data_IF_393361378542
#
_entry.id   IF_393361378542
#
_cell.length_a   1.000
_cell.length_b   1.000
_cell.length_c   1.000
_cell.angle_alpha   90.00
_cell.angle_beta   90.00
_cell.angle_gamma   90.00
#
_symmetry.space_group_name_H-M   'P 1'
#
loop_
_entity.id
_entity.type
_entity.pdbx_description
1 polymer ?
#
# COMPACT_ATOMS: atom_id res chain seq x y z
N UNK A 1 4.73 -18.53 13.04
CA UNK A 1 5.75 -18.27 13.97
C UNK A 1 6.12 -17.41 14.48
N UNK A 2 6.05 -16.14 13.73
CA UNK A 2 6.42 -14.96 14.74
C UNK A 2 4.78 -14.97 15.57
N UNK A 3 3.92 -15.66 15.75
CA UNK A 3 2.75 -15.57 16.60
C UNK A 3 2.57 -16.53 17.40
N UNK A 4 3.46 -17.58 17.47
CA UNK A 4 3.94 -18.19 18.09
C UNK A 4 4.80 -18.08 19.63
N UNK A 5 5.72 -17.05 18.92
CA UNK A 5 6.86 -16.68 19.89
C UNK A 5 6.36 -15.66 21.28
N UNK A 6 5.38 -14.69 20.64
CA UNK A 6 4.86 -13.61 21.08
C UNK A 6 3.74 -14.31 22.47
N UNK A 7 3.06 -15.55 22.27
CA UNK A 7 2.27 -16.08 23.38
C UNK A 7 2.64 -16.64 24.33
N UNK A 8 4.37 -17.11 23.74
CA UNK A 8 5.19 -17.97 24.69
C UNK A 8 6.57 -16.79 25.06
N UNK A 9 6.25 -15.21 25.68
CA UNK A 9 7.49 -14.61 25.82
C UNK A 9 8.92 -15.05 25.24
N UNK A 10 8.48 -15.25 23.88
CA UNK A 10 9.98 -15.92 23.19
C UNK A 10 10.19 -14.42 22.66
N UNK A 11 11.02 -14.36 23.21
CA UNK A 11 11.75 -12.87 22.38
C UNK A 11 12.55 -13.08 21.45
N UNK A 12 12.10 -13.25 20.06
CA UNK A 12 12.78 -13.40 18.55
C UNK A 12 13.37 -12.56 18.72
N UNK A 13 15.27 -12.53 19.75
CA UNK A 13 16.04 -11.76 19.18
C UNK A 13 16.66 -12.25 17.59
N UNK A 14 16.46 -10.81 16.89
CA UNK A 14 16.31 -10.52 15.18
C UNK A 14 17.64 -11.32 14.95
N UNK A 15 18.61 -11.33 15.88
CA UNK A 15 19.75 -12.03 15.17
C UNK A 15 20.37 -14.26 15.02
N UNK A 16 18.53 -13.98 15.90
CA UNK A 16 19.19 -16.06 16.00
C UNK A 16 17.91 -16.43 14.89
N UNK A 17 16.92 -15.40 13.86
CA UNK A 17 16.90 -16.04 12.96
C UNK A 17 18.00 -15.85 11.33
N UNK A 18 17.59 -17.55 11.32
CA UNK A 18 19.17 -17.25 10.22
C UNK A 18 18.55 -17.01 8.67
N UNK A 19 19.59 -16.99 7.97
CA UNK A 19 19.58 -16.15 6.28
C UNK A 19 18.88 -15.43 6.40
N UNK A 20 18.17 -14.10 7.10
CA UNK A 20 17.06 -13.28 7.48
C UNK A 20 17.94 -12.70 6.02
N UNK A 21 18.89 -12.25 6.07
CA UNK A 21 20.01 -11.19 4.93
C UNK A 21 20.04 -11.84 3.51
N UNK A 22 19.77 -13.31 3.61
CA UNK A 22 20.14 -13.88 2.19
C UNK A 22 18.39 -13.95 1.22
N UNK A 23 17.36 -13.75 2.07
CA UNK A 23 16.06 -13.61 2.13
C UNK A 23 15.96 -12.37 1.56
N UNK A 24 16.24 -11.73 2.25
CA UNK A 24 16.02 -9.58 1.67
C UNK A 24 17.01 -10.11 0.25
N UNK A 25 18.04 -10.55 0.06
CA UNK A 25 19.02 -10.36 -0.78
C UNK A 25 18.04 -11.04 -2.00
N UNK A 26 17.63 -12.17 -1.69
CA UNK A 26 16.94 -12.79 -3.03
C UNK A 26 15.83 -11.88 -3.73
N UNK A 27 14.95 -11.30 -2.28
CA UNK A 27 13.49 -10.43 -2.70
C UNK A 27 14.46 -9.38 -3.83
N UNK A 28 15.40 -8.59 -3.22
CA UNK A 28 16.19 -7.44 -3.53
C UNK A 28 16.21 -7.94 -5.30
N UNK A 29 17.02 -9.05 -5.46
CA UNK A 29 17.63 -9.50 -6.59
C UNK A 29 16.70 -9.61 -7.22
N UNK A 30 15.48 -10.45 -7.01
CA UNK A 30 14.21 -10.72 -8.12
C UNK A 30 13.17 -9.79 -8.30
N UNK A 31 13.11 -8.82 -7.15
CA UNK A 31 12.22 -7.58 -7.30
C UNK A 31 12.92 -6.99 -8.21
N UNK A 32 14.18 -6.67 -8.35
CA UNK A 32 14.57 -6.29 -9.71
C UNK A 32 14.97 -6.73 -11.13
N UNK A 33 14.79 -8.05 -11.16
CA UNK A 33 15.06 -8.40 -12.48
C UNK A 33 13.24 -8.55 -12.96
N UNK A 34 11.87 -8.84 -12.00
CA UNK A 34 10.73 -8.36 -12.33
C UNK A 34 10.38 -7.41 -12.29
N UNK A 35 11.34 -6.34 -12.45
CA UNK A 35 10.43 -4.72 -12.27
C UNK A 35 9.72 -4.72 -11.12
N UNK A 36 9.63 -5.46 -10.01
CA UNK A 36 8.85 -5.56 -8.68
C UNK A 36 9.46 -4.62 -7.78
N UNK A 37 9.80 -3.49 -8.14
CA UNK A 37 10.51 -2.67 -7.24
C UNK A 37 9.94 -2.34 -5.41
N UNK A 38 8.61 -2.42 -6.16
CA UNK A 38 7.24 -1.89 -4.98
C UNK A 38 7.75 -3.12 -3.51
N UNK A 39 7.88 -4.32 -4.20
CA UNK A 39 7.62 -5.93 -3.32
C UNK A 39 9.43 -5.11 -2.26
N UNK A 40 10.65 -4.47 -3.15
CA UNK A 40 11.41 -4.27 -2.12
C UNK A 40 11.38 -4.05 -1.07
N UNK A 41 10.52 -2.08 -1.64
CA UNK A 41 10.38 -1.33 -0.72
C UNK A 41 9.41 -1.90 0.78
N UNK A 42 8.50 -2.91 0.30
CA UNK A 42 7.60 -3.78 1.77
C UNK A 42 8.01 -4.51 2.06
N UNK A 43 8.98 -5.67 1.54
CA UNK A 43 10.10 -6.30 2.31
C UNK A 43 11.11 -5.97 3.62
N UNK A 44 11.49 -4.36 2.78
CA UNK A 44 12.21 -3.45 3.50
C UNK A 44 11.19 -2.99 4.70
N UNK A 45 10.45 -2.45 4.59
CA UNK A 45 9.36 -1.27 5.20
C UNK A 45 9.04 -2.73 6.77
N UNK A 46 8.82 -4.12 6.27
CA UNK A 46 8.48 -4.97 7.30
C UNK A 46 9.91 -5.43 8.20
N UNK A 47 10.80 -5.66 7.35
CA UNK A 47 12.26 -5.48 8.23
C UNK A 47 12.60 -4.67 9.05
N UNK A 48 12.45 -3.44 9.00
CA UNK A 48 12.63 -2.56 9.24
C UNK A 48 11.59 -2.36 10.77
N UNK A 49 10.36 -2.19 10.38
CA UNK A 49 9.35 -2.55 11.28
C UNK A 49 9.67 -3.17 12.43
N UNK A 50 9.90 -4.64 12.22
CA UNK A 50 10.15 -5.98 13.03
C UNK A 50 11.77 -5.82 13.42
N UNK A 51 12.47 -5.06 13.21
CA UNK A 51 13.78 -5.03 13.67
C UNK A 51 14.76 -5.80 13.29
N UNK A 52 14.36 -6.59 12.27
CA UNK A 52 15.28 -7.63 11.47
C UNK A 52 16.77 -7.03 10.84
N UNK A 53 16.64 -6.31 10.41
CA UNK A 53 17.82 -5.68 10.12
C UNK A 53 18.89 -5.64 10.97
N UNK A 54 18.41 -5.45 12.82
CA UNK A 54 19.97 -5.66 13.78
C UNK A 54 20.91 -6.48 13.30
N UNK A 55 22.22 -5.82 13.67
CA UNK A 55 23.40 -6.93 13.06
C UNK A 55 24.05 -5.76 14.16
N UNK A 56 25.72 -6.46 14.38
CA UNK A 56 26.93 -6.06 15.07
C UNK A 56 27.11 -5.16 13.57
N UNK A 57 27.26 -4.03 13.66
CA UNK A 57 28.22 -3.12 12.84
C UNK A 57 29.65 -2.51 13.07
N UNK A 58 30.44 -2.68 12.43
CA UNK A 58 31.71 -2.84 12.70
C UNK A 58 32.09 -0.65 13.01
N UNK A 59 32.98 -0.39 13.94
CA UNK A 59 33.09 0.71 13.98
C UNK A 59 33.66 1.52 12.73
N UNK A 60 34.30 1.20 12.12
CA UNK A 60 34.47 1.38 10.65
C UNK A 60 33.18 2.11 9.67
N UNK A 61 32.28 0.92 9.14
CA UNK A 61 30.66 1.46 9.24
C UNK A 61 30.27 2.33 10.12
N UNK A 62 30.20 2.48 11.32
CA UNK A 62 29.56 2.86 12.35
C UNK A 62 29.99 4.72 11.91
N UNK A 63 31.63 4.85 11.53
CA UNK A 63 31.63 6.30 10.74
C UNK A 63 31.35 6.36 9.41
N UNK A 64 31.14 5.80 8.32
CA UNK A 64 30.33 5.82 7.29
C UNK A 64 28.57 6.26 7.51
N UNK A 65 28.37 5.53 8.75
CA UNK A 65 26.85 5.73 9.09
C UNK A 65 26.74 7.59 9.64
N UNK A 66 27.17 7.58 10.17
CA UNK A 66 27.26 8.81 10.68
C UNK A 66 27.17 9.78 9.76
N UNK A 67 28.54 9.76 9.10
CA UNK A 67 28.36 10.92 7.75
C UNK A 67 27.20 10.75 6.99
N UNK A 68 26.51 9.58 6.61
CA UNK A 68 25.45 9.55 6.02
C UNK A 68 24.32 10.28 6.56
N UNK A 69 24.41 10.15 8.04
CA UNK A 69 23.28 10.97 9.23
C UNK A 69 23.49 12.61 8.73
N UNK A 70 24.38 12.78 8.59
CA UNK A 70 24.47 14.19 8.53
C UNK A 70 23.91 15.24 7.08
N UNK A 71 23.59 14.41 6.32
CA UNK A 71 22.86 14.61 4.87
C UNK A 71 21.20 14.46 5.30
N UNK A 72 20.83 15.31 5.63
CA UNK A 72 19.28 15.93 6.01
C UNK A 72 18.52 15.08 4.97
N UNK A 73 18.29 15.74 3.61
CA UNK A 73 18.12 14.81 2.35
C UNK A 73 17.58 13.39 2.52
N UNK A 74 19.06 12.74 2.70
CA UNK A 74 18.81 11.28 2.96
C UNK A 74 18.32 11.02 3.96
N UNK A 75 18.37 11.70 5.24
CA UNK A 75 17.73 11.13 6.38
C UNK A 75 16.12 11.41 6.04
N UNK A 76 15.83 12.44 5.50
CA UNK A 76 14.19 12.70 5.34
C UNK A 76 13.66 11.34 4.17
N UNK A 77 14.40 11.14 3.32
CA UNK A 77 13.67 10.32 2.67
C UNK A 77 13.70 8.80 3.07
N UNK A 78 14.74 8.43 3.76
CA UNK A 78 15.31 6.67 4.25
C UNK A 78 14.05 7.37 5.05
N UNK A 79 13.14 8.02 6.08
CA UNK A 79 12.33 8.17 7.19
C UNK A 79 11.19 7.84 6.55
N UNK A 80 10.95 9.31 5.46
CA UNK A 80 9.89 8.78 4.46
C UNK A 80 9.62 7.38 4.05
N UNK A 81 10.89 6.43 3.59
CA UNK A 81 10.39 5.31 3.07
C UNK A 81 10.07 4.03 3.82
N UNK A 82 10.70 4.35 4.57
CA UNK A 82 10.91 2.75 6.21
C UNK A 82 10.41 3.28 7.36
N UNK A 83 10.19 4.30 7.72
CA UNK A 83 9.76 4.65 8.83
C UNK A 83 11.22 5.14 10.12
N UNK A 84 11.21 4.55 11.15
CA UNK A 84 12.16 4.47 12.12
C UNK A 84 13.39 4.58 11.24
N UNK A 85 14.57 5.87 11.09
CA UNK A 85 15.90 5.19 10.80
C UNK A 85 16.70 4.68 11.73
N UNK A 86 17.04 3.42 11.87
CA UNK A 86 17.66 2.92 12.77
C UNK A 86 19.49 2.89 11.64
N UNK A 87 20.55 2.42 12.69
CA UNK A 87 21.71 2.79 11.51
C UNK A 87 21.73 1.08 11.10
N UNK A 88 21.23 0.14 11.91
CA UNK A 88 21.14 -0.94 10.97
C UNK A 88 20.59 -1.02 9.31
N UNK A 89 19.23 -0.09 9.44
CA UNK A 89 18.26 0.27 8.12
C UNK A 89 19.35 1.06 7.17
N UNK A 90 19.79 2.40 7.96
CA UNK A 90 21.30 3.06 7.28
C UNK A 90 22.22 2.11 6.50
N UNK A 91 22.60 1.16 7.33
CA UNK A 91 23.75 0.01 6.73
C UNK A 91 23.30 -0.02 5.41
N UNK A 92 22.14 -1.66 6.14
CA UNK A 92 21.70 -1.66 4.63
C UNK A 92 21.39 -1.20 3.29
N UNK A 93 20.95 -0.11 3.48
CA UNK A 93 20.34 0.44 1.80
C UNK A 93 21.62 0.95 1.92
N UNK A 94 22.60 1.52 2.54
CA UNK A 94 23.65 2.24 1.54
C UNK A 94 25.02 1.19 1.57
N UNK A 95 24.62 0.32 2.11
CA UNK A 95 25.90 -1.04 1.75
C UNK A 95 25.55 -2.50 0.99
N UNK A 96 24.42 -2.92 2.23
CA UNK A 96 24.06 -4.47 1.40
C UNK A 96 22.96 -4.32 0.26
N UNK A 97 22.18 -3.32 0.00
CA UNK A 97 21.64 -3.37 -1.38
C UNK A 97 22.62 -2.72 -2.23
N UNK A 98 23.55 -1.70 -2.20
CA UNK A 98 24.85 -1.12 -3.12
C UNK A 98 25.26 -2.52 -3.46
N UNK A 99 25.64 -3.20 -2.30
CA UNK A 99 26.91 -4.46 -2.89
C UNK A 99 25.73 -5.91 -3.44
N UNK A 100 24.61 -6.05 -3.39
CA UNK A 100 23.59 -6.56 -4.19
C UNK A 100 23.04 -6.44 -5.48
N UNK A 101 23.11 -4.69 -5.55
CA UNK A 101 23.16 -4.49 -7.04
C UNK A 101 24.62 -4.83 -7.53
N UNK A 102 25.28 -4.49 -7.27
CA UNK A 102 26.56 -4.42 -7.79
C UNK A 102 26.71 -6.22 -8.17
N UNK A 103 26.09 -7.05 -7.56
CA UNK A 103 26.11 -8.62 -7.78
C UNK A 103 25.78 -8.64 -8.90
N UNK A 104 24.01 -8.41 -8.99
CA UNK A 104 23.24 -8.51 -10.11
C UNK A 104 23.69 -7.63 -11.09
N UNK A 105 24.72 -6.86 -11.37
CA UNK A 105 25.05 -6.09 -12.42
C UNK A 105 26.61 -6.36 -13.16
N UNK A 106 27.24 -7.03 -11.91
CA UNK A 106 28.34 -8.03 -12.58
C UNK A 106 27.74 -9.54 -12.90
N UNK A 107 26.50 -9.89 -12.50
CA UNK A 107 25.56 -10.66 -13.35
C UNK A 107 25.57 -10.53 -14.96
N UNK A 108 25.25 -9.81 -15.02
CA UNK A 108 25.27 -8.97 -16.50
C UNK A 108 26.52 -8.60 -16.75
N UNK A 109 28.01 -8.25 -16.35
CA UNK A 109 29.15 -8.68 -16.99
C UNK A 109 29.58 -9.84 -17.82
N UNK A 110 28.53 -11.06 -17.56
CA UNK A 110 29.14 -12.19 -18.08
C UNK A 110 27.85 -12.11 -19.68
N UNK A 111 27.62 -11.02 -19.78
CA UNK A 111 26.68 -11.17 -21.19
C UNK A 111 27.31 -10.11 -21.91
N UNK A 112 27.84 -10.65 -23.50
CA UNK A 112 28.42 -10.44 -24.66
C UNK A 112 28.49 -8.63 -24.67
N UNK A 113 27.47 -8.27 -24.40
CA UNK A 113 27.07 -6.43 -24.35
C UNK A 113 27.51 -5.23 -23.77
N UNK A 114 28.53 -5.47 -22.76
CA UNK A 114 29.24 -4.71 -22.03
C UNK A 114 30.71 -4.32 -21.92
N UNK A 115 30.49 -3.15 -22.61
CA UNK A 115 31.71 -2.11 -22.21
C UNK A 115 32.34 -1.81 -21.49
N UNK A 116 33.60 -1.06 -21.30
CA UNK A 116 34.78 -0.43 -20.45
C UNK A 116 34.16 1.09 -20.10
N UNK A 117 33.53 1.79 -20.80
CA UNK A 117 33.10 2.86 -20.63
C UNK A 117 31.57 2.98 -19.77
N UNK A 118 30.86 1.59 -19.90
CA UNK A 118 30.05 2.20 -18.99
C UNK A 118 30.40 1.53 -17.17
N UNK A 119 31.43 1.17 -17.42
CA UNK A 119 32.24 1.11 -15.65
C UNK A 119 32.42 2.54 -14.82
N UNK A 120 32.76 3.41 -15.94
CA UNK A 120 32.91 4.84 -15.13
C UNK A 120 31.69 5.45 -14.69
N UNK A 121 30.67 5.38 -15.67
CA UNK A 121 28.96 5.78 -14.61
C UNK A 121 28.61 4.74 -13.38
N UNK A 122 29.36 3.85 -12.55
CA UNK A 122 29.19 3.59 -11.72
C UNK A 122 29.96 3.25 -10.47
N UNK A 123 30.17 4.92 -10.02
CA UNK A 123 30.82 5.28 -8.85
C UNK A 123 30.11 5.33 -7.61
N UNK A 124 30.39 4.98 -6.44
CA UNK A 124 29.33 4.93 -5.51
C UNK A 124 28.64 5.86 -5.57
N UNK A 125 29.18 7.14 -5.65
CA UNK A 125 29.05 8.55 -5.35
C UNK A 125 27.58 8.95 -6.69
N UNK A 126 27.55 8.39 -8.00
CA UNK A 126 26.71 8.01 -8.90
C UNK A 126 25.19 7.32 -8.63
N UNK A 127 25.93 6.61 -7.82
CA UNK A 127 24.97 5.15 -7.55
C UNK A 127 23.87 5.54 -6.63
N UNK A 128 24.69 6.49 -5.64
CA UNK A 128 23.89 7.73 -4.39
C UNK A 128 23.44 8.90 -5.35
N UNK A 129 23.85 9.61 -6.04
CA UNK A 129 22.71 10.10 -7.37
C UNK A 129 21.60 9.11 -7.49
N UNK A 130 21.74 7.96 -8.12
CA UNK A 130 20.23 6.94 -8.19
C UNK A 130 19.21 6.62 -7.43
N UNK A 131 20.41 6.73 -6.03
CA UNK A 131 19.16 6.51 -4.64
C UNK A 131 18.67 8.04 -4.77
N UNK A 132 19.06 8.93 -4.84
CA UNK A 132 18.41 9.93 -4.06
C UNK A 132 17.63 10.49 -5.81
N UNK A 133 17.67 10.19 -6.94
CA UNK A 133 16.63 10.34 -8.03
C UNK A 133 16.12 9.10 -8.10
N UNK A 134 16.14 8.00 -7.70
CA UNK A 134 14.89 7.39 -7.29
C UNK A 134 14.00 7.64 -6.51
N UNK A 135 14.25 8.56 -5.58
CA UNK A 135 13.68 8.95 -4.17
C UNK A 135 12.97 10.54 -5.17
N UNK A 136 12.72 10.58 -6.72
CA UNK A 136 11.72 11.51 -6.94
C UNK A 136 10.37 11.38 -6.75
N UNK A 137 9.98 10.99 -4.99
CA UNK A 137 8.56 10.43 -5.30
C UNK A 137 8.27 12.04 -4.66
N UNK A 138 8.62 13.08 -4.85
CA UNK A 138 7.95 14.19 -5.47
C UNK A 138 6.86 14.24 -6.69
N UNK A 139 6.02 15.05 -6.87
CA UNK A 139 5.26 15.05 -7.64
C UNK A 139 5.96 14.79 -9.38
N UNK A 140 5.83 13.40 -9.78
CA UNK A 140 6.55 13.29 -10.86
C UNK A 140 5.36 12.92 -11.82
N UNK A 141 5.75 13.66 -12.82
CA UNK A 141 4.39 13.48 -14.20
C UNK A 141 5.24 12.53 -15.41
N UNK A 142 4.70 11.14 -16.23
CA UNK A 142 5.48 10.87 -16.87
C UNK A 142 4.18 10.53 -18.20
N UNK A 143 4.32 10.44 -19.75
CA UNK A 143 3.65 10.44 -20.36
C UNK A 143 3.91 8.92 -20.84
N UNK A 144 2.96 8.31 -21.09
CA UNK A 144 2.82 6.96 -21.03
C UNK A 144 2.04 6.15 -22.58
N UNK A 145 1.60 7.81 -23.56
CA UNK A 145 0.98 7.63 -24.77
C UNK A 145 0.05 8.36 -24.80
N UNK A 146 -0.56 7.95 -25.97
CA UNK A 146 -1.90 7.85 -26.37
C UNK A 146 -3.21 8.16 -25.74
N UNK A 147 -3.80 8.58 -25.98
CA UNK A 147 -5.51 7.99 -25.54
C UNK A 147 -5.96 7.37 -26.36
N UNK A 148 -5.66 6.91 -27.51
CA UNK A 148 -5.90 6.12 -28.66
C UNK A 148 -5.61 4.63 -28.74
N UNK A 149 -4.09 5.15 -28.47
CA UNK A 149 -3.38 3.86 -27.99
C UNK A 149 -3.98 3.18 -26.69
N UNK A 150 -3.99 3.72 -26.19
CA UNK A 150 -4.34 3.06 -24.60
C UNK A 150 -6.09 2.42 -25.33
N UNK A 151 -7.10 2.95 -25.55
CA UNK A 151 -8.00 2.59 -25.50
C UNK A 151 -8.17 1.33 -26.54
N UNK A 152 -7.38 1.43 -27.69
CA UNK A 152 -6.99 -0.03 -28.77
C UNK A 152 -6.65 -1.11 -27.72
N UNK A 153 -5.69 -0.63 -26.81
CA UNK A 153 -4.95 -1.57 -26.01
C UNK A 153 -6.52 -2.28 -25.15
N UNK A 154 -6.64 -1.99 -24.50
CA UNK A 154 -7.99 -2.03 -23.85
C UNK A 154 -9.54 -2.57 -24.22
N UNK A 155 -9.32 -2.45 -25.33
CA UNK A 155 -10.42 -2.97 -26.10
C UNK A 155 -9.96 -4.31 -27.23
N UNK A 156 -8.74 -3.97 -27.10
CA UNK A 156 -7.99 -5.86 -27.28
C UNK A 156 -8.00 -6.74 -26.07
N UNK A 157 -7.85 -6.30 -24.97
CA UNK A 157 -7.69 -6.77 -23.87
C UNK A 157 -8.95 -7.30 -23.24
N UNK A 158 -9.88 -6.04 -23.86
CA UNK A 158 -11.23 -6.77 -22.99
C UNK A 158 -12.17 -7.74 -23.75
N UNK A 159 -12.03 -7.50 -25.85
CA UNK A 159 -12.76 -8.24 -26.33
C UNK A 159 -11.73 -10.00 -25.91
N UNK A 160 -10.39 -9.96 -25.76
CA UNK A 160 -9.52 -11.39 -25.51
C UNK A 160 -10.17 -11.78 -24.34
N UNK A 161 -10.56 -10.69 -23.37
CA UNK A 161 -10.97 -11.05 -22.12
C UNK A 161 -12.09 -12.10 -22.54
N UNK A 162 -12.86 -11.94 -23.67
CA UNK A 162 -14.19 -12.76 -23.94
C UNK A 162 -15.03 -13.52 -22.62
N UNK A 163 -15.44 -12.75 -21.73
CA UNK A 163 -16.05 -13.03 -20.38
C UNK A 163 -17.18 -14.21 -20.64
N UNK A 164 -16.90 -15.38 -20.28
CA UNK A 164 -17.74 -16.59 -20.06
C UNK A 164 -18.57 -15.58 -19.36
N UNK A 165 -20.12 -15.83 -20.39
CA UNK A 165 -21.17 -15.18 -19.88
C UNK A 165 -21.56 -14.73 -18.95
N UNK A 166 -21.05 -15.19 -17.41
CA UNK A 166 -21.30 -15.06 -16.05
C UNK A 166 -20.04 -13.55 -15.80
N UNK A 167 -19.25 -13.10 -16.27
CA UNK A 167 -18.25 -12.48 -15.79
C UNK A 167 -18.24 -10.91 -15.90
N UNK A 168 -19.94 -10.03 -16.49
CA UNK A 168 -20.24 -8.82 -16.73
C UNK A 168 -19.99 -8.30 -15.41
N UNK A 169 -20.11 -8.62 -14.20
CA UNK A 169 -19.92 -8.28 -12.97
C UNK A 169 -18.59 -8.03 -12.27
N UNK A 170 -17.29 -8.01 -13.25
CA UNK A 170 -16.46 -7.81 -12.99
C UNK A 170 -16.27 -5.76 -12.71
N UNK A 171 -16.39 -5.50 -11.74
CA UNK A 171 -16.48 -4.34 -11.58
C UNK A 171 -14.93 -3.27 -11.96
N UNK A 172 -13.77 -4.15 -11.82
CA UNK A 172 -12.24 -4.14 -12.27
C UNK A 172 -11.67 -4.82 -12.98
N UNK A 173 -10.91 -4.73 -14.42
CA UNK A 173 -10.44 -5.35 -15.00
C UNK A 173 -8.69 -4.49 -14.48
N UNK A 174 -8.17 -5.75 -14.81
CA UNK A 174 -6.28 -5.50 -14.95
C UNK A 174 -5.78 -5.82 -16.82
N UNK A 175 -4.76 -4.86 -17.05
CA UNK A 175 -4.47 -5.37 -18.87
C UNK A 175 -3.20 -4.90 -18.40
N UNK A 176 -2.32 -5.04 -19.25
CA UNK A 176 -1.03 -4.83 -19.64
C UNK A 176 -1.07 -3.41 -20.76
N UNK A 177 -0.22 -2.16 -20.17
CA UNK A 177 0.08 -0.89 -21.18
C UNK A 177 1.25 -0.75 -21.16
N UNK A 178 1.90 -0.41 -22.73
CA UNK A 178 3.56 -0.01 -22.20
C UNK A 178 4.43 -1.00 -21.12
N UNK A 179 4.22 -1.99 -21.22
CA UNK A 179 4.81 -2.93 -19.57
C UNK A 179 4.60 -2.63 -18.32
N UNK A 180 3.52 -2.05 -18.15
CA UNK A 180 2.93 -1.99 -16.65
C UNK A 180 1.85 -2.32 -16.84
N UNK A 181 1.35 -3.07 -15.90
CA UNK A 181 -0.11 -3.75 -15.31
C UNK A 181 -0.76 -2.86 -14.62
N UNK A 182 -1.95 -2.21 -15.39
CA UNK A 182 -2.85 -1.49 -15.08
C UNK A 182 -4.56 -1.98 -14.50
N UNK A 183 -5.12 -1.23 -13.58
CA UNK A 183 -6.07 -1.60 -13.04
C UNK A 183 -7.14 -0.45 -13.62
N UNK A 184 -8.53 -1.14 -13.68
CA UNK A 184 -9.48 0.18 -14.25
C UNK A 184 -10.94 -0.37 -13.71
N UNK A 185 -11.42 0.38 -13.28
CA UNK A 185 -12.82 0.25 -13.35
C UNK A 185 -13.63 0.95 -14.82
N UNK A 186 -14.52 -0.50 -15.09
CA UNK A 186 -14.70 -0.47 -16.76
C UNK A 186 -16.24 0.63 -16.97
N UNK A 187 -17.17 0.53 -15.34
CA UNK A 187 -17.94 1.82 -15.74
C UNK A 187 -17.48 2.97 -16.04
N UNK A 188 -16.76 3.34 -14.92
CA UNK A 188 -15.98 4.69 -15.01
C UNK A 188 -15.12 5.57 -15.90
N UNK A 189 -14.50 4.03 -16.76
CA UNK A 189 -13.41 3.90 -17.91
C UNK A 189 -14.28 4.38 -19.16
N UNK A 190 -15.21 3.94 -19.49
CA UNK A 190 -16.67 3.98 -20.27
C UNK A 190 -16.99 5.21 -20.36
N UNK A 191 -17.78 5.63 -19.17
CA UNK A 191 -17.86 7.09 -19.19
C UNK A 191 -17.08 8.01 -19.43
N UNK A 192 -15.62 7.89 -18.82
CA UNK A 192 -14.43 8.93 -18.93
C UNK A 192 -14.25 8.81 -20.51
N UNK A 193 -14.39 7.75 -21.48
CA UNK A 193 -13.66 7.39 -22.47
C UNK A 193 -15.01 8.56 -23.79
N UNK A 194 -16.53 8.48 -23.17
CA UNK A 194 -17.27 8.78 -23.97
C UNK A 194 -17.47 10.63 -23.80
N UNK A 195 -16.98 11.04 -22.75
CA UNK A 195 -16.35 12.53 -22.14
C UNK A 195 -15.59 12.69 -23.17
N UNK A 196 -14.03 12.14 -22.97
CA UNK A 196 -12.98 12.66 -23.93
C UNK A 196 -13.22 12.48 -25.23
N UNK A 197 -13.99 11.67 -26.23
CA UNK A 197 -14.38 11.69 -27.60
C UNK A 197 -15.22 12.93 -27.77
N UNK A 198 -16.22 13.16 -26.63
CA UNK A 198 -17.48 14.03 -26.79
C UNK A 198 -16.93 15.60 -26.86
N UNK A 199 -15.96 15.59 -26.34
CA UNK A 199 -15.25 17.16 -25.51
C UNK A 199 -13.62 17.60 -25.48
N UNK A 200 -13.72 17.51 -26.69
CA UNK A 200 -12.51 17.84 -27.31
C UNK A 200 -11.79 19.35 -26.58
N UNK A 201 -12.71 19.86 -26.43
CA UNK A 201 -12.30 21.43 -26.59
C UNK A 201 -12.60 21.94 -24.79
N UNK A 202 -12.44 21.31 -23.78
CA UNK A 202 -12.64 21.20 -22.57
C UNK A 202 -11.28 21.04 -21.91
N UNK A 203 -10.38 21.76 -21.19
CA UNK A 203 -9.24 21.73 -20.13
C UNK A 203 -9.81 20.62 -18.87
N UNK A 204 -9.66 19.01 -19.12
CA UNK A 204 -9.86 18.30 -18.23
C UNK A 204 -9.31 17.19 -18.31
N UNK A 205 -8.99 16.73 -16.77
CA UNK A 205 -8.39 15.35 -17.09
C UNK A 205 -9.08 14.30 -15.85
N UNK A 206 -9.34 13.52 -17.21
CA UNK A 206 -10.30 12.25 -16.62
C UNK A 206 -8.84 11.11 -16.14
N UNK A 207 -9.53 10.48 -14.95
CA UNK A 207 -8.74 9.48 -14.33
C UNK A 207 -9.13 8.13 -14.97
N UNK A 208 -8.38 7.26 -15.79
CA UNK A 208 -8.20 6.52 -16.25
C UNK A 208 -8.22 4.74 -15.44
N UNK A 209 -7.05 5.12 -15.15
CA UNK A 209 -6.47 3.22 -14.64
C UNK A 209 -5.13 3.96 -13.52
N UNK A 210 -5.44 2.81 -12.32
CA UNK A 210 -3.99 2.91 -11.61
C UNK A 210 -3.29 1.79 -12.19
N UNK A 211 -2.00 2.46 -12.39
CA UNK A 211 -0.97 1.21 -12.62
C UNK A 211 -0.58 0.83 -10.96
N UNK A 212 -0.40 -0.83 -11.28
CA UNK A 212 -0.34 -2.09 -10.27
C UNK A 212 1.33 -2.20 -10.10
N UNK A 213 1.78 -2.50 -11.53
CA UNK A 213 3.17 -2.67 -11.37
C UNK A 213 4.08 -1.63 -12.26
N UNK A 214 4.53 -1.29 -11.77
CA UNK A 214 6.12 -0.44 -12.44
C UNK A 214 5.66 1.17 -12.87
N UNK A 215 4.48 1.20 -11.25
CA UNK A 215 4.10 2.98 -11.02
C UNK A 215 5.28 3.75 -10.93
N UNK A 216 5.16 4.77 -10.80
CA UNK A 216 6.32 6.40 -10.14
C UNK A 216 5.92 6.73 -8.96
N UNK A 217 4.27 5.77 -8.46
CA UNK A 217 4.03 6.17 -6.82
C UNK A 217 4.49 5.52 -5.72
N UNK A 218 4.07 5.95 -4.29
CA UNK A 218 4.29 5.42 -3.50
C UNK A 218 4.09 3.56 -3.72
N UNK A 219 4.43 2.17 -3.18
CA UNK A 219 3.88 1.17 -3.44
C UNK A 219 4.27 0.57 -4.53
N UNK A 220 5.03 1.37 -5.80
CA UNK A 220 5.17 0.85 -7.45
C UNK A 220 4.00 1.40 -7.80
N UNK A 221 2.97 1.90 -7.31
CA UNK A 221 1.68 2.47 -8.03
C UNK A 221 1.75 4.05 -8.41
N UNK A 222 0.64 3.77 -9.33
CA UNK A 222 0.48 5.27 -10.09
C UNK A 222 -1.21 5.77 -10.53
N UNK A 223 -1.28 6.91 -10.61
CA UNK A 223 -2.27 7.31 -11.39
C UNK A 223 -2.79 7.87 -12.66
N UNK A 224 -3.75 7.10 -13.69
CA UNK A 224 -3.15 7.71 -14.97
C UNK A 224 -4.36 8.83 -15.29
N UNK A 225 -4.18 9.81 -15.61
CA UNK A 225 -4.92 10.42 -16.39
C UNK A 225 -4.82 11.10 -18.07
N UNK A 226 -5.90 11.24 -18.59
CA UNK A 226 -5.92 11.90 -19.98
C UNK A 226 -5.87 13.47 -19.76
N UNK A 227 -4.98 14.25 -20.95
CA UNK A 227 -4.51 15.37 -21.21
C UNK A 227 -5.79 15.62 -22.11
N UNK A 228 -5.68 17.29 -22.24
CA UNK A 228 -6.76 17.73 -23.25
C UNK A 228 -5.95 17.78 -24.79
N UNK A 229 -4.70 16.94 -24.48
CA UNK A 229 -4.20 16.46 -26.01
C UNK A 229 -3.82 15.54 -26.03
N UNK A 230 -5.00 14.42 -25.71
CA UNK A 230 -4.84 13.19 -25.65
C UNK A 230 -4.09 12.16 -25.33
N UNK A 231 -3.16 12.93 -25.03
CA UNK A 231 -2.32 12.15 -23.98
C UNK A 231 -2.67 11.55 -22.70
N UNK A 232 -1.96 10.39 -22.01
CA UNK A 232 -1.76 9.86 -21.17
C UNK A 232 -0.93 10.28 -20.09
N UNK A 233 -1.11 10.57 -18.96
CA UNK A 233 -0.15 11.15 -17.69
C UNK A 233 -0.02 9.88 -16.51
N UNK A 234 0.63 9.27 -16.26
CA UNK A 234 1.28 9.48 -14.53
C UNK A 234 1.06 10.04 -13.74
N UNK A 235 0.56 10.49 -12.88
CA UNK A 235 0.79 11.57 -11.72
C UNK A 235 1.12 10.31 -10.77
N UNK A 236 2.47 10.74 -9.93
CA UNK A 236 3.06 10.17 -8.74
C UNK A 236 2.48 11.09 -7.66
N UNK A 237 1.30 10.83 -6.91
CA UNK A 237 1.48 11.44 -5.39
C UNK A 237 2.08 10.96 -4.31
N UNK A 238 2.27 12.54 -3.63
CA UNK A 238 3.36 12.85 -2.03
C UNK A 238 3.09 11.56 -1.36
N UNK A 239 4.08 11.36 -0.76
CA UNK A 239 3.98 10.19 0.36
C UNK A 239 3.12 10.89 1.30
N UNK A 240 3.24 12.06 1.92
CA UNK A 240 2.52 12.35 3.09
C UNK A 240 1.33 12.54 2.82
N UNK A 241 1.11 13.64 1.35
CA UNK A 241 -0.84 12.95 1.22
C UNK A 241 -1.15 11.91 0.93
N UNK A 242 -0.53 11.42 0.13
CA UNK A 242 -1.55 9.45 0.12
C UNK A 242 -1.61 9.03 1.56
N UNK A 243 -0.38 9.14 2.62
CA UNK A 243 -0.61 8.81 4.03
C UNK A 243 -1.59 9.85 4.87
N UNK A 244 -2.02 10.99 4.51
CA UNK A 244 -2.88 11.73 5.09
C UNK A 244 -4.61 11.39 4.32
N UNK A 245 -4.44 10.83 2.91
CA UNK A 245 -5.61 10.31 2.41
C UNK A 245 -5.97 9.29 2.94
N UNK A 246 -5.14 7.90 3.47
CA UNK A 246 -5.11 6.70 3.90
C UNK A 246 -5.80 6.82 5.95
N UNK A 247 -4.85 8.15 6.26
CA UNK A 247 -6.20 8.25 7.38
C UNK A 247 -7.38 8.61 7.58
N UNK A 248 -7.59 9.72 6.51
CA UNK A 248 -9.46 10.32 6.52
C UNK A 248 -9.90 9.09 5.63
N UNK A 249 -9.29 8.25 5.18
CA UNK A 249 -10.28 6.93 4.09
C UNK A 249 -10.78 5.90 5.57
N UNK A 250 -9.10 5.89 6.54
CA UNK A 250 -9.63 4.96 8.10
C UNK A 250 -10.40 5.57 8.96
N UNK A 251 -10.65 7.01 8.93
CA UNK A 251 -11.43 7.97 9.80
C UNK A 251 -12.93 7.59 8.94
N UNK A 252 -13.12 7.93 7.43
CA UNK A 252 -14.68 7.36 6.85
C UNK A 252 -15.24 5.73 6.97
N UNK A 253 -14.26 5.34 7.24
CA UNK A 253 -14.01 4.01 7.49
C UNK A 253 -14.64 3.66 8.87
N UNK A 254 -14.07 3.99 9.61
CA UNK A 254 -14.60 4.02 11.21
C UNK A 254 -15.93 4.66 11.67
N UNK A 255 -16.22 5.72 11.32
CA UNK A 255 -16.99 6.38 10.82
C UNK A 255 -18.73 5.19 10.39
N UNK A 256 -18.25 4.80 9.02
CA UNK A 256 -19.49 4.48 8.57
C UNK A 256 -20.00 2.72 9.35
N UNK A 257 -18.82 2.24 10.11
CA UNK A 257 -18.72 1.01 10.53
C UNK A 257 -19.18 1.60 12.08
N UNK A 258 -19.27 2.42 12.93
CA UNK A 258 -19.66 2.52 13.98
C UNK A 258 -21.23 2.98 13.50
N UNK A 259 -21.32 3.61 12.67
CA UNK A 259 -22.76 4.09 12.21
C UNK A 259 -23.68 2.78 11.84
N UNK A 260 -23.35 1.83 11.12
CA UNK A 260 -23.99 0.44 10.97
C UNK A 260 -24.12 -0.51 12.25
N UNK A 261 -23.16 -0.33 12.91
CA UNK A 261 -23.23 -1.22 14.24
C UNK A 261 -23.88 -0.89 14.66
N UNK A 262 -24.08 0.44 15.34
CA UNK A 262 -25.24 1.45 16.34
C UNK A 262 -26.66 0.70 15.64
N UNK A 263 -26.91 0.97 13.95
CA UNK A 263 -28.32 0.29 13.39
C UNK A 263 -28.18 -0.95 13.77
N UNK A 264 -27.44 -2.29 13.93
CA UNK A 264 -28.00 -3.52 13.92
C UNK A 264 -27.98 -3.26 15.41
N UNK A 265 -26.92 -3.09 16.42
CA UNK A 265 -27.50 -3.01 17.70
C UNK A 265 -28.95 -2.69 18.17
N UNK A 266 -29.58 -2.09 17.90
CA UNK A 266 -30.94 -1.15 17.79
C UNK A 266 -31.70 -2.00 17.35
N UNK A 267 -31.57 -2.67 16.27
CA UNK A 267 -32.22 -3.85 15.38
C UNK A 267 -32.78 -4.93 16.04
N UNK A 268 -31.17 -5.54 17.03
CA UNK A 268 -31.15 -6.41 18.03
C UNK A 268 -31.74 -5.81 19.56
N UNK A 269 -32.46 -5.12 19.77
CA UNK A 269 -33.11 -4.61 20.92
C UNK A 269 -31.85 -4.42 21.94
N UNK A 270 -30.98 -4.17 21.81
CA UNK A 270 -29.48 -3.48 22.91
C UNK A 270 -30.06 -2.22 23.45
N UNK A 271 -30.26 -2.61 24.67
CA UNK A 271 -30.65 -1.15 25.38
C UNK A 271 -29.24 -0.04 24.67
N UNK A 272 -30.00 1.28 24.53
CA UNK A 272 -29.27 2.14 24.47
C UNK A 272 -28.12 3.05 25.29
N UNK A 273 -28.37 2.51 26.40
CA UNK A 273 -27.09 3.07 27.39
C UNK A 273 -25.82 2.07 26.72
N UNK A 274 -25.98 1.22 26.65
CA UNK A 274 -25.08 -0.60 26.26
C UNK A 274 -24.02 0.12 24.82
N UNK A 275 -25.09 0.69 23.94
CA UNK A 275 -24.81 0.79 22.26
C UNK A 275 -23.69 2.14 22.58
N UNK A 276 -24.30 2.90 23.31
CA UNK A 276 -23.26 4.31 23.60
C UNK A 276 -22.16 3.90 24.25
N UNK A 277 -21.62 2.89 25.28
CA UNK A 277 -20.71 2.73 25.97
C UNK A 277 -19.90 1.97 25.01
N UNK A 278 -20.71 0.94 24.14
CA UNK A 278 -19.63 0.19 23.40
C UNK A 278 -19.47 1.06 22.10
N UNK A 279 -19.91 2.06 21.25
CA UNK A 279 -19.66 2.60 20.19
C UNK A 279 -18.32 3.88 20.76
N UNK A 280 -18.45 4.63 21.95
CA UNK A 280 -18.15 5.08 22.59
C UNK A 280 -16.17 4.45 22.22
N UNK A 281 -16.43 3.47 23.45
CA UNK A 281 -15.21 2.69 23.40
C UNK A 281 -14.48 2.40 21.92
N UNK A 282 -15.39 1.70 21.35
CA UNK A 282 -14.70 2.11 19.64
C UNK A 282 -13.96 3.02 18.91
N UNK A 283 -15.39 3.97 19.46
CA UNK A 283 -14.70 5.08 18.53
C UNK A 283 -13.55 5.25 19.67
N UNK A 284 -13.57 5.26 20.91
CA UNK A 284 -11.42 5.77 21.39
C UNK A 284 -10.20 4.78 20.99
N UNK A 285 -10.72 3.59 21.17
CA UNK A 285 -9.61 2.86 20.91
C UNK A 285 -9.20 2.66 18.92
N UNK A 286 -10.39 2.72 18.19
CA UNK A 286 -10.07 2.83 16.71
C UNK A 286 -9.73 4.28 16.49
N UNK A 287 -8.37 4.19 16.47
CA UNK A 287 -7.55 5.20 15.98
C UNK A 287 -7.29 5.24 14.55
N UNK A 288 -7.35 5.91 13.66
CA UNK A 288 -6.92 6.09 12.15
C UNK A 288 -5.80 5.84 11.78
N UNK A 289 -4.37 6.68 12.20
CA UNK A 289 -3.42 6.29 12.19
C UNK A 289 -2.38 5.34 12.70
N UNK A 290 -3.17 4.40 14.00
CA UNK A 290 -2.27 3.37 14.29
C UNK A 290 -3.04 2.13 13.92
N UNK A 291 -1.81 1.22 13.73
CA UNK A 291 -2.25 -0.20 12.94
C UNK A 291 -2.70 -0.90 14.17
N UNK A 292 -4.08 -1.78 14.45
CA UNK A 292 -4.66 -2.48 15.24
C UNK A 292 -4.17 -4.09 14.92
N UNK A 293 -3.01 -4.55 15.65
CA UNK A 293 -2.53 -5.61 15.53
C UNK A 293 -3.54 -6.87 16.21
N UNK A 294 -3.29 -8.23 16.14
CA UNK A 294 -4.34 -9.11 16.35
C UNK A 294 -4.95 -9.45 17.68
N UNK A 295 -3.57 -8.78 18.86
CA UNK A 295 -3.55 -8.43 20.08
C UNK A 295 -4.72 -7.44 20.52
N UNK A 296 -4.77 -6.48 19.81
CA UNK A 296 -5.80 -5.23 20.35
C UNK A 296 -7.02 -5.72 19.77
N UNK A 297 -7.07 -6.57 18.36
CA UNK A 297 -8.29 -7.00 18.19
C UNK A 297 -8.81 -8.08 19.32
N UNK A 298 -8.59 -8.97 19.94
CA UNK A 298 -8.81 -9.92 20.82
C UNK A 298 -9.22 -9.16 22.20
N UNK A 299 -8.54 -8.28 22.59
CA UNK A 299 -8.88 -7.02 23.94
C UNK A 299 -10.22 -6.36 23.84
N UNK A 300 -9.93 -5.60 22.31
CA UNK A 300 -11.94 -5.11 21.88
C UNK A 300 -12.96 -5.96 21.91
N UNK A 301 -12.49 -7.10 21.41
CA UNK A 301 -13.46 -8.32 21.28
C UNK A 301 -14.04 -8.62 22.83
N UNK A 302 -12.75 -8.77 23.45
CA UNK A 302 -13.12 -9.45 25.16
C UNK A 302 -13.96 -8.32 26.08
N UNK A 303 -12.87 -6.96 25.46
CA UNK A 303 -13.92 -5.54 26.41
C UNK A 303 -15.34 -5.45 26.07
N UNK A 304 -15.58 -5.35 24.78
CA UNK A 304 -17.24 -5.41 24.19
C UNK A 304 -18.00 -7.05 24.48
N UNK A 305 -17.60 -8.20 24.97
CA UNK A 305 -18.25 -9.74 25.34
C UNK A 305 -18.21 -8.84 26.85
N UNK A 306 -17.28 -8.13 27.78
CA UNK A 306 -17.15 -8.16 29.43
C UNK A 306 -18.84 -6.74 29.12
N UNK A 307 -19.33 -6.03 28.64
CA UNK A 307 -19.73 -4.74 28.35
C UNK A 307 -21.33 -5.36 27.96
N UNK A 308 -21.05 -6.93 27.33
CA UNK A 308 -22.88 -7.22 26.77
C UNK A 308 -22.75 -8.41 28.03
N UNK A 309 -21.96 -8.69 28.67
CA UNK A 309 -22.24 -10.21 30.06
C UNK A 309 -22.90 -9.05 31.24
N UNK A 310 -21.93 -7.84 31.21
CA UNK A 310 -22.35 -7.06 32.55
C UNK A 310 -23.96 -6.92 32.46
N UNK A 311 -24.21 -6.80 31.53
CA UNK A 311 -25.73 -6.30 31.08
C UNK A 311 -26.56 -7.76 30.96
N UNK A 312 -26.09 -8.74 31.04
CA UNK A 312 -27.03 -9.81 30.91
C UNK A 312 -28.21 -10.20 31.74
N UNK A 313 -28.15 -9.29 32.84
CA UNK A 313 -29.02 -9.94 34.35
C UNK A 313 -30.71 -9.73 33.59
N UNK A 314 -31.34 -10.24 32.00
CA UNK A 314 -32.35 -10.73 31.20
C UNK A 314 -32.82 -11.70 30.67
N UNK A 315 -33.58 -12.40 31.14
CA UNK A 315 -34.00 -13.23 30.82
C UNK A 315 -33.88 -13.48 29.07
N UNK A 316 -34.08 -12.91 28.28
CA UNK A 316 -34.52 -13.24 27.15
C UNK A 316 -33.00 -13.09 25.70
N UNK A 317 -31.85 -12.84 26.02
CA UNK A 317 -31.00 -12.62 25.27
C UNK A 317 -30.30 -14.23 25.08
N UNK A 318 -30.71 -14.27 24.14
CA UNK A 318 -29.86 -15.88 23.54
C UNK A 318 -28.22 -15.25 23.33
N UNK A 319 -27.62 -16.35 23.59
CA UNK A 319 -26.46 -16.55 23.63
C UNK A 319 -25.75 -16.54 21.72
N UNK A 320 -26.04 -17.47 20.89
CA UNK A 320 -26.58 -17.31 19.58
C UNK A 320 -26.40 -16.27 19.16
N UNK A 321 -27.02 -15.27 19.19
CA UNK A 321 -27.24 -13.68 19.22
C UNK A 321 -26.50 -12.82 19.26
N UNK A 322 -25.55 -12.76 20.21
CA UNK A 322 -24.58 -12.21 20.97
C UNK A 322 -23.25 -12.81 20.48
N UNK A 323 -23.13 -14.19 19.89
CA UNK A 323 -22.07 -14.96 19.45
C UNK A 323 -22.01 -14.45 17.53
N UNK A 324 -23.04 -14.25 17.19
CA UNK A 324 -23.03 -13.51 16.02
C UNK A 324 -22.83 -12.21 16.01
N UNK A 325 -23.34 -11.21 16.54
CA UNK A 325 -23.18 -9.87 16.41
C UNK A 325 -21.40 -9.00 16.89
N UNK A 326 -21.08 -10.31 17.88
CA UNK A 326 -19.43 -10.02 18.07
C UNK A 326 -18.55 -11.18 16.96
N UNK A 327 -19.24 -12.29 16.22
CA UNK A 327 -18.73 -12.36 15.48
C UNK A 327 -18.98 -11.30 13.90
N UNK A 328 -19.51 -10.32 13.47
CA UNK A 328 -19.74 -9.45 12.83
C UNK A 328 -19.11 -8.40 13.19
N UNK A 329 -18.38 -7.99 14.53
CA UNK A 329 -17.83 -6.90 15.24
C UNK A 329 -16.17 -7.57 14.64
N UNK A 330 -15.89 -8.55 15.25
CA UNK A 330 -14.41 -9.26 15.00
C UNK A 330 -14.30 -9.08 12.80
N UNK A 331 -15.04 -9.43 12.39
CA UNK A 331 -14.81 -8.94 11.09
C UNK A 331 -15.10 -7.72 10.62
N UNK A 332 -15.90 -7.35 10.78
CA UNK A 332 -15.63 -5.54 10.52
C UNK A 332 -14.61 -4.95 11.10
N UNK A 333 -13.83 -5.23 12.01
CA UNK A 333 -12.46 -4.66 12.97
C UNK A 333 -11.61 -5.36 12.12
N UNK A 334 -11.42 -5.95 11.62
CA UNK A 334 -10.47 -6.86 10.52
C UNK A 334 -10.55 -6.14 10.05
N UNK A 335 -11.53 -5.73 9.03
CA UNK A 335 -11.88 -5.53 7.17
C UNK A 335 -11.19 -3.90 7.84
N UNK A 336 -11.60 -3.24 8.88
CA UNK A 336 -11.14 -1.41 8.97
C UNK A 336 -9.69 -1.08 9.24
N UNK A 337 -9.22 -2.36 10.19
CA UNK A 337 -7.81 -2.40 10.44
C UNK A 337 -6.91 -3.36 9.97
N UNK A 338 -7.06 -3.43 8.43
CA UNK A 338 -5.78 -4.20 7.78
C UNK A 338 -5.32 -2.78 7.67
N UNK A 339 -4.14 -3.23 6.57
CA UNK A 339 -3.31 -2.22 5.77
C UNK A 339 -4.17 -1.76 4.79
N UNK A 340 -4.43 -0.06 4.32
CA UNK A 340 -5.22 0.38 3.86
C UNK A 340 -3.74 0.18 2.32
N UNK A 341 -3.89 -0.13 1.18
CA UNK A 341 -3.17 0.19 0.07
C UNK A 341 -4.04 0.90 -0.60
N UNK A 342 -2.58 2.01 -1.63
CA UNK A 342 -3.63 2.27 -2.89
C UNK A 342 -4.35 1.98 -3.68
N UNK A 343 -4.49 0.85 -4.17
CA UNK A 343 -5.73 -0.36 -4.92
C UNK A 343 -6.93 -0.05 -4.13
N UNK A 344 -7.16 0.21 -2.59
CA UNK A 344 -7.92 -0.10 -1.92
C UNK A 344 -8.58 1.34 -1.75
N UNK A 345 -7.82 2.47 -1.97
CA UNK A 345 -8.24 3.85 -2.18
C UNK A 345 -8.73 3.97 -3.56
N UNK A 346 -7.92 3.64 -4.93
CA UNK A 346 -8.64 3.75 -6.22
C UNK A 346 -9.83 2.89 -6.25
N UNK A 347 -9.97 1.50 -5.66
CA UNK A 347 -11.64 1.13 -5.54
C UNK A 347 -12.54 1.63 -5.20
N UNK A 348 -12.55 2.48 -3.96
CA UNK A 348 -13.12 3.19 -3.10
C UNK A 348 -13.65 3.96 -3.64
N UNK A 349 -12.41 5.22 -4.88
CA UNK A 349 -13.03 6.41 -5.28
C UNK A 349 -13.47 6.13 -6.42
N UNK A 350 -13.67 5.25 -7.31
CA UNK A 350 -14.10 4.63 -8.39
C UNK A 350 -15.55 4.13 -8.20
N UNK A 351 -15.87 3.73 -7.19
CA UNK A 351 -16.77 2.82 -6.35
C UNK A 351 -17.88 4.91 -6.42
N UNK A 352 -17.01 5.98 -5.73
CA UNK A 352 -17.28 6.94 -5.07
C UNK A 352 -18.10 7.77 -6.59
N UNK A 353 -17.07 7.92 -7.65
CA UNK A 353 -17.35 8.72 -9.48
C UNK A 353 -18.53 7.86 -9.85
N UNK A 354 -18.74 6.18 -9.48
CA UNK A 354 -19.97 5.80 -10.02
C UNK A 354 -21.16 6.10 -9.19
N UNK A 355 -21.40 6.06 -8.05
CA UNK A 355 -22.24 6.50 -7.27
C UNK A 355 -22.82 8.21 -7.85
N UNK A 356 -21.95 8.90 -8.11
CA UNK A 356 -22.36 10.20 -8.46
C UNK A 356 -21.78 11.12 -7.40
N UNK A 357 -21.30 10.69 -6.42
CA UNK A 357 -20.73 11.54 -5.09
C UNK A 357 -19.32 12.27 -5.41
N UNK A 358 -19.03 12.02 -6.19
CA UNK A 358 -17.43 12.90 -6.78
C UNK A 358 -17.12 12.95 -7.98
N UNK A 359 -16.67 14.38 -8.29
CA UNK A 359 -16.22 13.92 -10.05
C UNK A 359 -15.24 13.05 -10.00
N UNK A 360 -14.49 12.62 -11.33
CA UNK A 360 -13.92 11.83 -12.08
C UNK A 360 -12.34 12.84 -11.85
N UNK A 361 -12.64 13.91 -12.16
CA UNK A 361 -11.55 14.91 -11.95
C UNK A 361 -11.32 15.23 -10.81
N UNK A 362 -11.75 14.46 -9.48
CA UNK A 362 -11.40 15.28 -7.75
C UNK A 362 -10.78 13.98 -7.33
#
# INVERSE_FOLDING_TARGET
LLDLSADLDIFIEAFRIPDRFNFLKDVYLNGIRGWEVGLIFKALRIFNEYNLLERNISQRDIKTINEIRGDELIMNNLQDLFGKVSNSLIYYVYKSMTENMFTLFLGFRKSPEFTEERFNFFRKEQLMGFINNFMMYGLRIENLGTVEEFIDVYQKNFAASKLKEGDIHLKFIEFEFKKRLHIVSVNNLEENLKKIISNKKKYKFYNLSMVLLGGLGPEGHGFTYSTPRGEIIEICSDRRENRAIIIKYKEFLKHQFLKKLKIEMRNKNIRIKLIEKIIKFLSDILKPDEMINYFKTKVIIKQISEFLIEFQKLPDFKERELQNLLKKVSNAINIILRPIEMIDQFKCRMNLIEEGKINSED
#
